data_IF_605006395983
#
_entry.id   IF_605006395983
#
_cell.length_a   1.000
_cell.length_b   1.000
_cell.length_c   1.000
_cell.angle_alpha   90.00
_cell.angle_beta   90.00
_cell.angle_gamma   90.00
#
_symmetry.space_group_name_H-M   'P 1'
#
loop_
_entity.id
_entity.type
_entity.pdbx_description
1 polymer ?
#
# COMPACT_ATOMS: atom_id res chain seq x y z
N UNK A 1 27.31 -5.99 13.24
CA UNK A 1 27.15 -6.01 11.49
C UNK A 1 26.05 -6.91 11.24
N UNK A 2 25.13 -7.75 11.63
CA UNK A 2 23.89 -7.94 10.82
C UNK A 2 23.08 -7.23 11.04
N UNK A 3 22.07 -6.77 11.90
CA UNK A 3 21.45 -6.00 12.18
C UNK A 3 21.78 -4.62 10.83
N UNK A 4 22.91 -3.83 10.80
CA UNK A 4 23.32 -2.60 10.01
C UNK A 4 22.68 -3.23 8.32
N UNK A 5 23.54 -4.44 8.14
CA UNK A 5 22.83 -4.83 6.61
C UNK A 5 21.81 -5.44 6.52
N UNK A 6 20.57 -5.62 7.69
CA UNK A 6 19.45 -6.11 7.23
C UNK A 6 18.50 -4.63 6.93
N UNK A 7 18.83 -3.52 8.01
CA UNK A 7 18.28 -1.97 8.18
C UNK A 7 18.76 -1.64 6.35
N UNK A 8 20.20 -1.36 6.10
CA UNK A 8 20.49 -1.09 4.85
C UNK A 8 19.62 -1.85 3.88
N UNK A 9 19.00 -2.98 3.70
CA UNK A 9 18.53 -3.81 2.83
C UNK A 9 17.10 -3.49 2.63
N UNK A 10 16.55 -2.90 3.93
CA UNK A 10 15.58 -2.80 4.00
C UNK A 10 15.08 -1.46 3.79
N UNK A 11 15.73 -0.42 3.88
CA UNK A 11 16.03 1.01 3.78
C UNK A 11 16.00 1.35 1.77
N UNK A 12 16.52 0.23 1.19
CA UNK A 12 16.70 -0.28 -0.07
C UNK A 12 15.74 -0.11 -1.00
N UNK A 13 14.74 -1.43 -0.30
CA UNK A 13 13.38 -1.85 -0.45
C UNK A 13 12.18 -0.58 -0.52
N UNK A 14 12.69 0.04 0.67
CA UNK A 14 11.73 1.11 0.96
C UNK A 14 11.59 2.39 -0.11
N UNK A 15 12.85 2.68 -0.55
CA UNK A 15 13.23 3.40 -1.29
C UNK A 15 12.91 3.34 -3.12
N UNK A 16 12.86 1.95 -3.41
CA UNK A 16 12.33 1.26 -4.56
C UNK A 16 11.30 2.03 -4.43
N UNK A 17 10.17 0.81 -3.24
CA UNK A 17 8.83 1.12 -3.40
C UNK A 17 8.51 2.45 -3.75
N UNK A 18 8.89 3.52 -3.18
CA UNK A 18 8.45 5.24 -2.86
C UNK A 18 7.97 5.54 -4.71
N UNK A 19 9.01 4.96 -5.79
CA UNK A 19 9.10 5.34 -7.30
C UNK A 19 8.14 3.99 -7.73
N UNK A 20 7.77 3.19 -7.40
CA UNK A 20 7.26 2.43 -8.13
C UNK A 20 5.89 2.15 -7.45
N UNK A 21 5.31 2.37 -6.54
CA UNK A 21 4.05 2.26 -5.93
C UNK A 21 3.15 3.21 -6.69
N UNK A 22 3.92 4.78 -6.76
CA UNK A 22 2.79 5.43 -7.75
C UNK A 22 2.90 5.16 -9.27
N UNK A 23 3.91 4.75 -9.87
CA UNK A 23 3.41 3.81 -11.50
C UNK A 23 2.86 2.56 -11.44
N UNK A 24 2.76 2.20 -10.28
CA UNK A 24 1.37 0.81 -10.61
C UNK A 24 -0.12 1.78 -10.40
N UNK A 25 0.09 2.69 -9.36
CA UNK A 25 -1.28 3.31 -9.74
C UNK A 25 -1.81 3.80 -10.97
N UNK A 26 -0.74 4.80 -11.42
CA UNK A 26 -0.56 5.41 -13.21
C UNK A 26 -1.29 4.83 -13.96
N UNK A 27 -0.94 3.48 -13.49
CA UNK A 27 -0.82 2.21 -14.93
C UNK A 27 -2.20 1.51 -14.47
N UNK A 28 -2.78 1.44 -13.34
CA UNK A 28 -4.07 0.40 -12.47
C UNK A 28 -5.11 1.18 -13.16
N UNK A 29 -4.48 2.59 -12.06
CA UNK A 29 -6.48 3.66 -11.71
C UNK A 29 -6.15 4.74 -13.12
N UNK A 30 -5.18 4.98 -13.29
CA UNK A 30 -4.86 5.97 -14.60
C UNK A 30 -5.72 7.66 -14.09
N UNK A 31 -5.42 8.30 -12.91
CA UNK A 31 -5.99 8.68 -12.58
C UNK A 31 -4.93 10.35 -13.16
N UNK A 32 -5.96 11.36 -13.19
CA UNK A 32 -5.97 12.65 -14.15
C UNK A 32 -6.11 13.72 -12.93
N UNK A 33 -4.98 14.51 -13.17
CA UNK A 33 -3.74 14.38 -13.49
C UNK A 33 -2.43 12.86 -12.76
N UNK A 34 -1.64 12.24 -13.54
CA UNK A 34 -1.27 10.92 -12.53
C UNK A 34 -0.23 11.38 -11.53
N UNK A 35 -0.09 10.93 -11.00
CA UNK A 35 0.98 11.03 -9.60
C UNK A 35 2.15 11.11 -9.86
N UNK A 36 2.53 12.04 -9.47
CA UNK A 36 3.99 12.37 -10.01
C UNK A 36 4.72 11.62 -8.56
N UNK A 37 5.74 10.85 -8.95
CA UNK A 37 6.48 10.13 -8.33
C UNK A 37 7.60 11.07 -7.17
N UNK A 38 7.44 12.02 -7.24
CA UNK A 38 7.99 13.24 -6.15
C UNK A 38 7.71 14.20 -5.59
N UNK A 39 6.13 13.99 -6.12
CA UNK A 39 5.44 15.24 -5.30
C UNK A 39 4.29 14.40 -4.20
N UNK A 40 4.74 14.22 -3.16
CA UNK A 40 3.90 13.76 -1.93
C UNK A 40 2.91 14.82 -1.24
N UNK A 41 2.70 15.48 -1.93
CA UNK A 41 1.41 16.53 -1.23
C UNK A 41 0.40 16.33 -2.09
N UNK A 42 0.51 15.43 -3.31
CA UNK A 42 -0.16 15.42 -4.27
C UNK A 42 -0.98 13.70 -3.80
N UNK A 43 -0.74 13.29 -3.39
CA UNK A 43 -0.72 12.21 -2.43
C UNK A 43 -1.78 12.06 -1.71
N UNK A 44 -2.37 10.75 -0.84
CA UNK A 44 -3.48 10.06 -0.01
C UNK A 44 -4.74 10.66 -0.55
N UNK A 45 -5.55 11.05 0.74
CA UNK A 45 -6.64 11.60 0.16
C UNK A 45 -7.03 12.63 -0.31
N UNK A 46 -6.03 13.40 -0.80
CA UNK A 46 -6.04 14.82 -1.84
C UNK A 46 -6.68 14.13 -3.15
N UNK A 47 -5.88 13.00 -3.62
CA UNK A 47 -5.97 12.50 -4.80
C UNK A 47 -7.13 11.46 -4.62
N UNK A 48 -7.77 11.33 -6.29
CA UNK A 48 -8.79 10.34 -5.85
C UNK A 48 -8.45 9.34 -6.24
N UNK A 49 -7.60 8.24 -6.45
CA UNK A 49 -6.91 7.26 -6.96
C UNK A 49 -6.21 6.70 -5.55
N UNK A 50 -5.57 7.77 -4.99
CA UNK A 50 -5.13 7.14 -3.81
C UNK A 50 -6.35 7.25 -2.39
N UNK A 51 -7.02 7.84 -2.37
CA UNK A 51 -8.19 8.54 -1.80
C UNK A 51 -9.22 6.42 -1.80
N UNK A 52 -8.98 6.61 -3.00
CA UNK A 52 -9.97 5.26 -3.22
C UNK A 52 -9.54 3.97 -2.39
N UNK A 53 -7.59 4.06 -2.88
CA UNK A 53 -7.17 2.62 -2.10
C UNK A 53 -7.47 2.59 -0.69
N UNK A 54 -7.08 3.72 0.11
CA UNK A 54 -7.18 4.59 1.44
C UNK A 54 -8.32 4.52 2.27
N UNK A 55 -9.71 4.80 1.41
CA UNK A 55 -10.92 4.51 2.32
C UNK A 55 -11.01 3.34 3.08
N UNK A 56 -11.83 3.69 3.85
CA UNK A 56 -12.17 2.47 4.89
C UNK A 56 -13.15 1.96 4.10
N UNK A 57 -13.40 0.18 3.97
CA UNK A 57 -14.15 -0.59 3.52
C UNK A 57 -15.41 -0.44 3.39
N UNK A 58 -15.89 0.10 4.85
CA UNK A 58 -16.90 0.17 5.17
C UNK A 58 -17.67 1.65 4.47
N UNK A 59 -16.71 2.59 3.84
CA UNK A 59 -17.24 3.90 3.40
C UNK A 59 -17.23 3.62 2.02
N UNK A 60 -18.23 4.30 0.79
CA UNK A 60 -18.00 4.50 -0.23
C UNK A 60 -17.20 6.22 -0.85
N UNK A 61 -16.12 5.66 -1.08
CA UNK A 61 -15.18 6.27 -1.58
C UNK A 61 -15.78 7.58 -3.22
N UNK A 62 -16.90 6.35 -3.73
CA UNK A 62 -17.42 7.60 -5.10
C UNK A 62 -18.52 8.66 -4.21
N UNK A 63 -19.12 8.42 -3.05
CA UNK A 63 -19.92 9.17 -2.77
C UNK A 63 -19.07 10.25 -2.43
N UNK A 64 -19.58 11.79 -2.99
CA UNK A 64 -18.61 12.78 -2.49
C UNK A 64 -19.11 13.43 -0.97
N UNK A 65 -20.12 12.94 -0.65
CA UNK A 65 -19.95 13.60 1.08
C UNK A 65 -19.19 12.46 1.36
N UNK A 66 -18.97 11.33 1.36
CA UNK A 66 -17.99 10.62 2.10
C UNK A 66 -16.39 10.78 1.91
N UNK A 67 -16.50 11.21 0.06
CA UNK A 67 -15.35 12.00 -0.31
C UNK A 67 -14.93 13.22 0.73
N UNK A 68 -15.85 14.50 0.89
CA UNK A 68 -15.70 15.15 1.47
C UNK A 68 -15.42 15.07 2.86
N UNK A 69 -16.23 14.46 3.41
CA UNK A 69 -16.17 14.16 4.96
C UNK A 69 -14.25 13.27 5.59
N UNK A 70 -14.44 12.84 4.32
CA UNK A 70 -12.90 12.12 4.92
C UNK A 70 -11.54 13.26 4.90
N UNK A 71 -11.96 13.74 3.84
CA UNK A 71 -10.71 15.07 3.35
C UNK A 71 -10.99 16.10 4.26
N UNK A 72 -12.19 16.57 5.09
CA UNK A 72 -12.07 17.08 6.05
C UNK A 72 -12.28 16.93 7.49
N UNK A 73 -12.15 15.46 7.23
CA UNK A 73 -12.27 14.88 8.92
C UNK A 73 -13.24 15.12 9.76
N UNK A 74 -14.36 14.95 9.27
CA UNK A 74 -15.44 15.10 9.82
C UNK A 74 -15.96 13.83 11.07
N UNK A 75 -16.49 14.09 11.70
CA UNK A 75 -17.33 12.99 12.83
C UNK A 75 -18.22 12.19 11.96
N UNK A 76 -17.61 10.65 12.05
CA UNK A 76 -18.09 9.49 11.40
C UNK A 76 -17.48 9.26 9.91
N UNK A 77 -16.48 10.21 10.00
CA UNK A 77 -15.55 9.94 8.30
C UNK A 77 -14.07 9.89 8.77
N UNK A 78 -13.85 9.52 9.87
CA UNK A 78 -12.68 9.59 10.52
C UNK A 78 -11.94 8.37 10.45
N UNK A 79 -10.89 7.66 9.48
CA UNK A 79 -9.95 7.03 8.62
C UNK A 79 -8.85 6.62 9.90
N UNK A 80 -9.09 5.25 10.98
CA UNK A 80 -7.78 5.44 12.03
C UNK A 80 -6.91 3.87 11.70
N UNK A 81 -6.70 4.10 12.44
CA UNK A 81 -5.42 2.51 12.37
C UNK A 81 -6.52 1.68 12.30
N UNK A 82 -7.88 1.38 12.95
CA UNK A 82 -8.23 0.23 12.84
C UNK A 82 -9.15 -0.03 11.63
N UNK A 83 -9.12 1.54 10.78
CA UNK A 83 -9.80 1.09 9.52
C UNK A 83 -9.33 0.16 8.22
N UNK A 84 -9.96 -0.56 7.58
CA UNK A 84 -9.32 -1.77 7.00
C UNK A 84 -9.19 -0.70 5.47
N UNK A 85 -8.51 -0.45 4.60
CA UNK A 85 -8.46 0.76 3.35
C UNK A 85 -8.55 -0.73 2.70
N UNK A 86 -8.99 0.13 1.06
CA UNK A 86 -9.79 -0.59 -0.01
C UNK A 86 -8.68 -1.55 -0.25
N UNK A 87 -6.87 -0.89 -0.56
CA UNK A 87 -5.97 -1.47 -1.11
C UNK A 87 -5.65 -2.97 -0.66
N UNK A 88 -6.38 -3.37 0.79
CA UNK A 88 -5.68 -4.68 1.10
C UNK A 88 -6.42 -5.85 0.75
N UNK A 89 -7.76 -5.39 -0.71
CA UNK A 89 -8.32 -6.31 -1.00
C UNK A 89 -8.82 -6.55 -2.74
N UNK A 90 -9.09 -7.66 -3.11
CA UNK A 90 -8.67 -8.16 -4.43
C UNK A 90 -9.90 -7.19 -4.95
N UNK A 91 -9.67 -7.13 -6.32
CA UNK A 91 -10.11 -5.17 -6.96
C UNK A 91 -10.22 -4.34 -6.15
N UNK A 92 -10.20 -4.00 -4.67
CA UNK A 92 -9.68 -2.99 -4.09
C UNK A 92 -11.84 -3.13 -3.53
N UNK A 93 -12.33 -3.75 -3.04
CA UNK A 93 -13.44 -3.78 -2.80
C UNK A 93 -13.69 -4.85 -1.96
N UNK A 94 -14.16 -5.05 -0.56
CA UNK A 94 -14.62 -5.82 0.11
C UNK A 94 -16.36 -6.52 -0.20
N UNK A 95 -15.96 -7.47 0.40
CA UNK A 95 -17.29 -7.94 0.70
C UNK A 95 -17.78 -8.06 1.92
N UNK A 96 -18.82 -6.78 2.32
CA UNK A 96 -19.46 -6.61 3.63
C UNK A 96 -19.63 -8.00 4.17
N UNK A 97 -20.35 -9.03 3.74
CA UNK A 97 -20.65 -10.15 4.25
C UNK A 97 -19.96 -11.28 4.27
N UNK A 98 -18.52 -10.89 3.83
CA UNK A 98 -17.82 -12.07 3.92
C UNK A 98 -16.30 -11.13 4.21
N UNK A 99 -15.89 -10.33 5.03
CA UNK A 99 -14.62 -9.64 5.18
C UNK A 99 -13.21 -10.11 4.93
N UNK A 100 -13.65 -11.86 4.78
CA UNK A 100 -12.03 -13.00 4.56
C UNK A 100 -11.76 -12.58 2.91
N UNK A 101 -13.32 -12.79 2.23
CA UNK A 101 -13.16 -12.79 1.19
C UNK A 101 -12.31 -11.40 0.39
N UNK A 102 -11.29 -11.76 -0.76
CA UNK A 102 -10.31 -10.95 -1.19
C UNK A 102 -9.51 -10.61 -0.33
N UNK A 103 -9.38 -10.59 1.45
CA UNK A 103 -8.23 -10.13 2.19
C UNK A 103 -6.77 -10.19 1.62
N UNK A 104 -6.06 -9.14 1.88
CA UNK A 104 -4.58 -9.35 1.37
C UNK A 104 -4.41 -10.00 0.13
N UNK A 105 -5.50 -10.02 -1.19
CA UNK A 105 -5.25 -10.44 -2.54
C UNK A 105 -5.19 -9.20 -3.49
N UNK A 106 -5.31 -8.28 -3.21
CA UNK A 106 -5.02 -7.07 -4.11
C UNK A 106 -3.47 -6.74 -4.91
N UNK A 107 -3.42 -6.37 -6.00
CA UNK A 107 -2.62 -6.14 -6.86
C UNK A 107 -1.55 -5.56 -6.49
N UNK A 108 -1.23 -4.34 -5.91
CA UNK A 108 -0.56 -3.81 -5.05
C UNK A 108 0.19 -4.78 -4.10
N UNK A 109 -0.39 -5.38 -2.96
CA UNK A 109 0.07 -6.37 -2.22
C UNK A 109 0.59 -6.84 -2.90
N UNK A 110 0.50 -7.81 -4.02
CA UNK A 110 0.83 -8.98 -4.49
C UNK A 110 2.15 -8.44 -5.41
N UNK A 111 2.36 -7.48 -6.07
CA UNK A 111 3.52 -6.49 -6.27
C UNK A 111 4.74 -6.46 -5.51
N UNK A 112 4.05 -5.71 -4.72
CA UNK A 112 5.09 -5.79 -3.41
C UNK A 112 5.70 -6.75 -2.98
N UNK A 113 4.92 -8.08 -2.68
CA UNK A 113 5.43 -9.14 -2.43
C UNK A 113 6.49 -9.66 -3.54
N UNK A 114 6.31 -9.53 -4.64
CA UNK A 114 7.25 -10.28 -5.29
C UNK A 114 8.43 -9.01 -5.52
N UNK A 115 8.66 -7.73 -5.38
CA UNK A 115 9.72 -7.08 -5.05
C UNK A 115 10.87 -7.92 -3.87
N UNK A 116 9.90 -8.28 -2.90
CA UNK A 116 10.60 -8.83 -1.38
C UNK A 116 11.50 -10.05 -2.10
N UNK A 117 10.19 -11.06 -2.75
CA UNK A 117 10.54 -12.58 -3.11
C UNK A 117 11.94 -12.38 -3.84
N UNK A 118 12.35 -11.40 -5.19
CA UNK A 118 12.91 -11.41 -6.05
C UNK A 118 14.14 -10.89 -5.77
N UNK A 119 14.27 -9.70 -5.05
CA UNK A 119 15.08 -9.63 -4.77
C UNK A 119 16.14 -10.63 -3.70
N UNK A 120 15.61 -11.55 -3.04
CA UNK A 120 15.80 -12.73 -1.92
C UNK A 120 16.67 -13.46 -2.92
N UNK A 121 15.66 -13.99 -4.30
CA UNK A 121 16.70 -15.12 -5.09
C UNK A 121 18.39 -14.67 -5.40
N UNK A 122 18.35 -13.35 -5.45
CA UNK A 122 19.29 -13.04 -6.06
C UNK A 122 20.92 -12.78 -4.36
N UNK A 123 19.96 -12.84 -3.24
CA UNK A 123 20.71 -12.95 -2.28
C UNK A 123 21.20 -14.16 -2.27
N UNK A 124 20.25 -15.61 -2.48
CA UNK A 124 20.36 -16.59 -2.24
C UNK A 124 21.48 -16.95 -2.87
N UNK A 125 22.25 -16.39 -3.68
CA UNK A 125 23.39 -17.11 -5.12
C UNK A 125 24.66 -16.99 -3.94
N UNK A 126 24.50 -16.15 -2.82
CA UNK A 126 26.16 -15.80 -3.21
C UNK A 126 26.35 -16.07 -1.36
N UNK A 127 25.79 -17.31 -0.17
CA UNK A 127 26.31 -17.71 0.98
C UNK A 127 25.57 -18.62 1.74
N UNK A 128 25.88 -19.34 2.56
CA UNK A 128 25.76 -20.23 3.51
C UNK A 128 24.08 -20.10 4.35
N UNK A 129 23.16 -20.92 4.02
CA UNK A 129 21.74 -20.70 4.64
C UNK A 129 21.42 -20.10 5.75
N UNK A 130 20.43 -18.65 5.93
CA UNK A 130 19.85 -18.77 6.82
C UNK A 130 18.63 -18.78 6.52
N UNK A 131 17.28 -19.40 7.28
CA UNK A 131 16.01 -19.33 7.01
C UNK A 131 15.49 -17.89 7.09
N UNK A 132 15.32 -17.47 5.84
CA UNK A 132 14.32 -15.66 6.33
C UNK A 132 12.99 -16.36 6.35
N UNK A 133 12.72 -15.28 7.69
CA UNK A 133 10.78 -15.26 7.92
C UNK A 133 10.51 -13.63 6.66
N UNK A 134 9.43 -14.35 6.03
CA UNK A 134 9.03 -13.06 4.87
C UNK A 134 8.87 -11.35 5.91
N UNK A 135 9.15 -10.89 5.54
CA UNK A 135 8.10 -9.27 6.39
C UNK A 135 6.65 -9.67 6.54
N UNK A 136 6.82 -9.31 7.83
CA UNK A 136 5.56 -9.54 8.48
C UNK A 136 4.19 -8.43 7.71
N UNK A 137 3.42 -9.43 7.50
CA UNK A 137 2.37 -8.79 6.68
C UNK A 137 1.69 -7.54 7.27
N UNK A 138 1.88 -7.47 8.89
CA UNK A 138 1.78 -5.77 9.13
C UNK A 138 2.76 -4.64 8.55
N UNK A 139 3.97 -5.39 8.46
CA UNK A 139 5.38 -4.19 8.33
C UNK A 139 4.98 -3.73 6.76
N UNK A 140 4.15 -4.70 5.54
CA UNK A 140 3.79 -4.83 4.12
C UNK A 140 2.78 -4.16 4.03
N UNK A 141 1.78 -4.00 4.74
CA UNK A 141 0.63 -3.19 5.02
C UNK A 141 0.83 -1.79 5.27
N UNK A 142 1.76 -1.86 6.27
CA UNK A 142 1.85 -0.42 7.10
C UNK A 142 2.82 0.80 5.86
N UNK A 143 4.11 -0.13 5.22
CA UNK A 143 4.64 0.52 3.87
C UNK A 143 3.59 0.69 2.53
N UNK A 144 2.73 0.00 2.27
CA UNK A 144 2.03 0.14 1.18
C UNK A 144 1.27 1.74 1.78
N UNK A 145 0.62 1.53 2.89
CA UNK A 145 -0.35 2.49 3.17
C UNK A 145 0.52 3.95 3.39
N UNK A 146 1.74 3.93 3.91
CA UNK A 146 2.54 5.31 3.90
C UNK A 146 3.04 5.73 2.26
N UNK A 147 3.46 4.75 1.37
CA UNK A 147 3.52 5.24 0.33
C UNK A 147 2.27 6.00 -0.32
N UNK A 148 1.23 5.26 -0.43
CA UNK A 148 -0.07 5.77 -0.86
C UNK A 148 -0.68 6.89 -0.31
N UNK A 149 -0.14 7.04 1.04
CA UNK A 149 -0.91 8.69 1.95
C UNK A 149 0.18 9.56 1.95
N UNK A 150 1.71 9.42 1.68
CA UNK A 150 2.67 10.22 1.18
C UNK A 150 3.01 10.48 0.09
#
# INVERSE_FOLDING_TARGET
QLRQGADSARGDDTSKLKSLVPDWINRELKPNPPIDREDKYCRGFVNDACGQLLCPTELDWNNPTVRAGIRDRLEGYIVTEMSWPAFLYQGYTADANNLEEGLFKSRLLVQVRRIYVSQQSSFLVGRRLKPYSPLPLKATVITVQLLVSI
#
